data_IF_408657998954
#
_entry.id   IF_408657998954
#
_cell.length_a   1.000
_cell.length_b   1.000
_cell.length_c   1.000
_cell.angle_alpha   90.00
_cell.angle_beta   90.00
_cell.angle_gamma   90.00
#
_symmetry.space_group_name_H-M   'P 1'
#
loop_
_entity.id
_entity.type
_entity.pdbx_description
1 polymer ?
#
# COMPACT_ATOMS: atom_id res chain seq x y z
N UNK A 1 25.28 -47.13 -46.91
CA UNK A 1 25.33 -46.88 -45.66
C UNK A 1 24.69 -44.87 -45.67
N UNK A 2 23.61 -44.61 -45.35
CA UNK A 2 23.03 -43.57 -45.15
C UNK A 2 23.15 -43.03 -43.20
N UNK A 3 23.91 -41.92 -42.96
CA UNK A 3 23.67 -40.98 -42.07
C UNK A 3 22.44 -40.58 -41.48
N UNK A 4 21.62 -40.55 -40.88
CA UNK A 4 20.41 -40.16 -39.97
C UNK A 4 20.92 -39.17 -39.12
N UNK A 5 20.58 -37.85 -39.36
CA UNK A 5 21.01 -36.85 -38.70
C UNK A 5 19.65 -36.26 -37.94
N UNK A 6 20.10 -36.49 -36.36
CA UNK A 6 18.66 -35.97 -36.12
C UNK A 6 18.57 -34.48 -35.27
N UNK A 7 17.63 -33.70 -35.45
CA UNK A 7 17.27 -32.44 -35.67
C UNK A 7 16.64 -32.72 -34.42
N UNK A 8 17.34 -32.12 -33.08
CA UNK A 8 16.48 -31.85 -31.75
C UNK A 8 16.20 -30.42 -32.13
N UNK A 9 14.98 -30.74 -32.04
CA UNK A 9 13.99 -29.46 -31.78
C UNK A 9 13.86 -28.96 -30.40
N UNK A 10 14.79 -28.31 -29.68
CA UNK A 10 14.63 -27.61 -28.72
C UNK A 10 12.99 -26.71 -28.53
N UNK A 11 12.39 -27.22 -27.31
CA UNK A 11 11.32 -26.26 -27.43
C UNK A 11 11.88 -25.07 -26.45
N UNK A 12 11.79 -24.04 -26.38
CA UNK A 12 12.16 -22.98 -25.81
C UNK A 12 10.70 -22.74 -25.21
N UNK A 13 10.30 -22.98 -23.61
CA UNK A 13 9.11 -22.83 -22.98
C UNK A 13 9.43 -21.06 -22.83
N UNK A 14 9.17 -20.23 -23.25
CA UNK A 14 8.33 -18.91 -23.07
C UNK A 14 8.15 -18.57 -21.65
N UNK A 15 8.06 -18.64 -20.40
CA UNK A 15 7.95 -18.01 -19.21
C UNK A 15 7.25 -16.80 -19.43
N UNK A 16 6.11 -16.47 -19.91
CA UNK A 16 5.04 -15.55 -19.55
C UNK A 16 5.15 -15.36 -18.22
N UNK A 17 6.37 -14.08 -17.65
CA UNK A 17 5.99 -13.36 -16.94
C UNK A 17 4.30 -13.01 -16.48
N UNK A 18 3.59 -13.19 -15.74
CA UNK A 18 2.80 -12.56 -15.36
C UNK A 18 3.33 -11.15 -14.59
N UNK A 19 3.50 -10.17 -15.46
CA UNK A 19 3.30 -8.42 -14.17
C UNK A 19 1.94 -7.98 -13.73
N UNK A 20 2.02 -8.87 -12.61
CA UNK A 20 1.19 -8.42 -11.95
C UNK A 20 1.14 -6.88 -11.55
N UNK A 21 0.00 -6.20 -12.09
CA UNK A 21 0.25 -4.35 -11.82
C UNK A 21 -0.06 -4.19 -10.12
N UNK A 22 1.14 -3.30 -10.38
CA UNK A 22 1.14 -2.60 -8.95
C UNK A 22 0.32 -1.62 -8.75
N UNK A 23 -0.15 -1.08 -9.57
CA UNK A 23 -0.96 0.29 -10.18
C UNK A 23 -2.26 0.25 -10.83
N UNK A 24 -3.45 0.89 -10.40
CA UNK A 24 -4.43 0.96 -11.05
C UNK A 24 -4.96 2.29 -11.04
N UNK A 25 -5.74 3.00 -11.97
CA UNK A 25 -6.33 3.90 -12.21
C UNK A 25 -7.84 4.15 -13.05
N UNK A 26 -8.86 5.09 -12.53
CA UNK A 26 -10.39 5.08 -12.87
C UNK A 26 -9.99 5.59 -14.11
N UNK A 27 -10.68 5.40 -15.44
CA UNK A 27 -10.87 6.20 -16.63
C UNK A 27 -11.12 7.48 -16.64
N UNK A 28 -12.00 8.03 -15.76
CA UNK A 28 -12.40 9.50 -15.49
C UNK A 28 -11.18 9.72 -14.74
N UNK A 29 -9.91 9.50 -14.25
CA UNK A 29 -8.99 10.22 -13.95
C UNK A 29 -7.82 10.44 -14.91
N UNK A 30 -8.20 9.34 -16.30
CA UNK A 30 -7.16 10.15 -17.03
C UNK A 30 -8.06 11.60 -18.15
N UNK A 31 -8.76 11.66 -18.17
CA UNK A 31 -9.46 12.71 -18.84
C UNK A 31 -9.08 14.04 -17.93
N UNK A 32 -9.45 13.81 -16.63
CA UNK A 32 -8.80 14.59 -15.81
C UNK A 32 -7.32 14.72 -14.89
N UNK A 33 -6.31 14.91 -15.21
CA UNK A 33 -5.16 14.84 -14.59
C UNK A 33 -5.37 15.51 -12.82
N UNK A 34 -4.55 15.29 -11.96
CA UNK A 34 -4.96 15.87 -10.51
C UNK A 34 -4.20 17.23 -10.24
N UNK A 35 -2.97 17.68 -11.44
CA UNK A 35 -2.59 18.89 -11.83
C UNK A 35 -3.78 20.35 -10.94
N UNK A 36 -2.75 20.48 -9.68
CA UNK A 36 -3.84 21.61 -8.68
C UNK A 36 -5.07 21.29 -8.45
N UNK A 37 -4.99 19.80 -8.32
CA UNK A 37 -6.51 19.71 -7.52
C UNK A 37 -5.75 19.95 -5.84
N UNK A 38 -6.61 19.97 -4.89
CA UNK A 38 -6.71 19.94 -3.36
C UNK A 38 -6.91 18.70 -3.06
N UNK A 39 -5.91 17.76 -1.90
CA UNK A 39 -5.78 16.71 -1.97
C UNK A 39 -5.64 16.77 -0.30
N UNK A 40 -7.08 16.08 0.47
CA UNK A 40 -6.58 15.78 2.04
C UNK A 40 -5.35 14.32 2.21
N UNK A 41 -4.19 14.61 2.62
CA UNK A 41 -3.39 13.82 3.24
C UNK A 41 -3.79 13.47 4.58
N UNK A 42 -4.45 11.81 4.43
CA UNK A 42 -4.84 11.60 5.87
C UNK A 42 -3.90 10.91 6.33
N UNK A 43 -3.79 10.65 8.08
CA UNK A 43 -2.54 9.82 8.69
C UNK A 43 -2.46 8.19 8.12
N UNK A 44 -1.25 7.78 7.89
CA UNK A 44 -1.40 6.56 7.38
C UNK A 44 -1.84 5.58 8.24
N UNK A 45 -2.44 4.75 8.18
CA UNK A 45 -2.88 3.78 9.02
C UNK A 45 -2.07 2.44 8.87
N UNK A 46 -0.77 2.07 9.77
CA UNK A 46 0.36 1.57 10.02
C UNK A 46 0.37 0.85 10.97
N UNK A 47 0.72 -0.51 10.66
CA UNK A 47 0.81 -1.66 11.82
C UNK A 47 1.79 -2.42 11.94
N UNK A 48 2.66 -2.72 12.56
CA UNK A 48 3.97 -3.43 12.78
C UNK A 48 3.23 -4.47 13.35
N UNK A 49 3.94 -5.60 13.44
CA UNK A 49 4.01 -7.05 14.69
C UNK A 49 5.41 -7.48 14.38
N UNK A 50 5.59 -8.13 15.62
CA UNK A 50 6.44 -9.10 15.89
C UNK A 50 6.26 -10.58 15.68
N UNK A 51 6.65 -10.92 14.65
CA UNK A 51 6.65 -12.70 14.40
C UNK A 51 7.66 -13.29 15.25
N UNK A 52 7.04 -14.33 16.05
CA UNK A 52 7.27 -14.76 17.79
C UNK A 52 7.76 -16.26 16.69
N UNK A 53 6.81 -17.10 15.93
CA UNK A 53 6.23 -18.22 15.31
C UNK A 53 5.90 -18.36 14.01
N UNK A 54 6.00 -19.39 13.06
CA UNK A 54 4.89 -19.27 12.37
C UNK A 54 3.36 -19.36 12.99
N UNK A 55 2.54 -18.07 12.20
CA UNK A 55 1.89 -18.15 12.62
C UNK A 55 1.09 -17.28 14.08
N UNK A 56 2.22 -16.49 14.62
CA UNK A 56 2.08 -16.06 15.79
C UNK A 56 2.49 -14.25 15.72
N UNK A 57 1.91 -13.66 15.53
CA UNK A 57 2.19 -12.14 15.57
C UNK A 57 1.98 -10.88 16.54
N UNK A 58 2.46 -10.72 17.27
CA UNK A 58 2.49 -9.70 18.19
C UNK A 58 2.63 -8.08 17.92
N UNK A 59 1.20 -7.07 18.02
CA UNK A 59 1.47 -6.32 18.01
C UNK A 59 2.32 -5.46 18.48
N UNK A 60 2.70 -4.37 17.76
CA UNK A 60 4.16 -3.95 18.31
C UNK A 60 3.78 -2.36 18.29
N UNK A 61 3.18 -1.27 19.29
CA UNK A 61 2.67 -0.39 19.25
C UNK A 61 4.16 0.87 19.21
N UNK A 62 5.26 0.34 19.82
CA UNK A 62 6.12 1.04 19.68
C UNK A 62 7.06 1.37 18.75
N UNK A 63 6.84 0.32 17.40
CA UNK A 63 7.51 0.10 16.16
C UNK A 63 6.30 0.93 15.38
N UNK A 64 5.07 0.57 16.01
CA UNK A 64 4.34 1.11 14.89
C UNK A 64 4.61 2.77 14.67
N UNK A 65 4.35 3.36 16.27
CA UNK A 65 4.24 4.86 16.00
C UNK A 65 5.70 5.58 15.30
N UNK A 66 6.77 4.67 15.63
CA UNK A 66 8.01 4.76 14.96
C UNK A 66 7.61 5.28 13.11
N UNK A 67 7.10 3.92 12.98
CA UNK A 67 7.01 3.52 11.47
C UNK A 67 5.96 5.02 10.74
N UNK A 68 4.90 5.05 11.54
CA UNK A 68 3.73 6.13 11.36
C UNK A 68 4.24 7.36 11.11
N UNK A 69 5.58 7.89 11.63
CA UNK A 69 6.16 9.13 11.52
C UNK A 69 7.46 9.14 9.96
N UNK A 70 8.06 7.77 9.83
CA UNK A 70 8.42 7.79 8.67
C UNK A 70 7.63 7.90 8.02
N UNK A 71 6.99 7.38 7.18
CA UNK A 71 6.03 6.78 6.51
C UNK A 71 5.20 8.01 6.36
N UNK A 72 4.54 8.48 7.15
CA UNK A 72 4.15 10.25 7.40
C UNK A 72 4.71 11.66 6.23
N UNK A 73 6.23 11.54 7.31
CA UNK A 73 7.19 12.26 6.14
C UNK A 73 7.92 12.12 5.04
N UNK A 74 7.80 10.48 4.66
CA UNK A 74 8.31 10.13 3.13
C UNK A 74 6.87 10.81 2.34
N UNK A 75 5.42 10.58 2.72
CA UNK A 75 4.32 10.77 1.74
C UNK A 75 4.45 12.48 1.47
N UNK A 76 4.64 13.05 2.60
CA UNK A 76 4.53 14.57 2.51
C UNK A 76 5.67 14.83 2.11
N UNK A 77 6.96 14.69 1.44
CA UNK A 77 7.86 14.69 0.81
C UNK A 77 7.66 14.36 -0.97
N UNK A 78 7.26 13.52 -0.77
CA UNK A 78 6.92 12.76 -2.01
C UNK A 78 5.96 13.55 -2.75
N UNK A 79 4.72 14.07 -2.05
CA UNK A 79 3.53 14.39 -2.77
C UNK A 79 3.71 16.14 -3.29
N UNK A 80 4.56 16.40 -1.80
CA UNK A 80 4.96 18.14 -2.05
C UNK A 80 5.26 18.07 -3.45
N UNK A 81 6.73 17.52 -4.32
CA UNK A 81 7.07 17.51 -5.51
C UNK A 81 6.04 17.58 -6.69
N UNK A 82 4.86 16.99 -5.91
CA UNK A 82 4.11 16.36 -7.70
C UNK A 82 2.51 18.12 -8.02
N UNK A 83 3.30 19.19 -7.09
CA UNK A 83 2.38 19.97 -7.63
C UNK A 83 0.81 19.84 -7.10
N UNK A 84 0.42 18.84 -6.23
CA UNK A 84 -0.82 18.97 -5.79
C UNK A 84 -0.98 19.98 -4.52
N UNK A 85 -2.12 20.56 -3.92
CA UNK A 85 -2.34 21.15 -2.78
C UNK A 85 -2.91 20.64 -2.20
N UNK A 86 -1.61 20.01 -1.02
CA UNK A 86 -1.74 18.99 0.18
C UNK A 86 -2.90 19.84 1.22
N UNK A 87 -3.32 18.82 1.82
CA UNK A 87 -4.18 19.70 2.72
C UNK A 87 -3.78 18.63 4.42
N UNK A 88 -3.46 19.06 5.21
CA UNK A 88 -2.91 18.52 6.39
C UNK A 88 -4.27 17.69 6.98
N UNK A 89 -4.85 16.68 7.21
CA UNK A 89 -4.85 16.09 7.90
C UNK A 89 -4.84 16.42 9.46
N UNK A 90 -5.71 17.36 10.53
CA UNK A 90 -5.72 17.26 11.68
C UNK A 90 -6.77 16.23 12.36
N UNK A 91 -6.05 15.20 13.15
CA UNK A 91 -6.89 14.10 14.12
C UNK A 91 -7.77 15.02 14.93
N UNK A 92 -9.10 14.90 15.15
CA UNK A 92 -9.69 15.60 16.12
C UNK A 92 -9.69 14.96 17.28
N UNK A 93 -9.52 15.80 18.34
CA UNK A 93 -9.99 15.27 20.10
C UNK A 93 -10.45 14.12 19.98
N UNK A 94 -9.46 13.13 20.70
CA UNK A 94 -9.55 11.54 21.00
C UNK A 94 -10.97 11.77 22.09
N UNK A 95 -12.13 10.70 21.72
CA UNK A 95 -12.75 10.24 22.61
C UNK A 95 -14.15 11.20 22.01
N UNK A 96 -14.30 12.60 20.87
CA UNK A 96 -14.81 12.92 20.31
C UNK A 96 -16.11 12.42 19.02
N UNK A 97 -16.85 12.61 18.82
CA UNK A 97 -17.99 11.72 18.06
C UNK A 97 -17.24 11.80 16.49
N UNK A 98 -16.75 12.74 16.27
CA UNK A 98 -15.82 13.10 15.24
C UNK A 98 -14.43 12.17 14.50
N UNK A 99 -13.74 12.15 15.82
CA UNK A 99 -12.80 11.07 15.83
C UNK A 99 -13.45 10.21 15.73
N UNK A 100 -13.99 9.62 16.39
CA UNK A 100 -15.03 8.36 15.89
C UNK A 100 -15.45 7.75 14.87
N UNK A 101 -15.76 9.12 13.86
CA UNK A 101 -16.43 9.06 12.20
C UNK A 101 -15.47 9.10 11.62
N UNK A 102 -14.60 9.99 11.54
CA UNK A 102 -13.13 9.61 10.69
C UNK A 102 -12.60 8.29 11.10
N UNK A 103 -12.30 7.99 12.41
CA UNK A 103 -11.56 6.27 12.42
C UNK A 103 -12.88 5.47 11.60
N UNK A 104 -13.89 5.79 11.70
CA UNK A 104 -14.31 4.46 10.86
C UNK A 104 -14.18 4.44 9.34
N UNK A 105 -13.93 5.76 9.16
CA UNK A 105 -13.47 5.83 7.59
C UNK A 105 -12.15 4.88 7.20
N UNK A 106 -11.31 5.25 7.86
CA UNK A 106 -9.94 5.04 7.83
C UNK A 106 -9.92 3.23 8.21
N UNK A 107 -11.16 2.85 8.80
CA UNK A 107 -11.36 0.77 9.28
C UNK A 107 -11.49 1.17 7.75
N UNK A 108 -12.57 1.08 7.16
CA UNK A 108 -13.18 0.97 6.13
C UNK A 108 -12.46 1.38 5.01
N UNK A 109 -11.54 1.97 4.81
CA UNK A 109 -10.50 2.14 4.02
C UNK A 109 -9.73 0.80 3.88
N UNK A 110 -9.22 0.13 4.95
CA UNK A 110 -8.21 -0.94 5.68
C UNK A 110 -8.91 -1.87 4.67
N UNK A 111 -10.32 -2.04 5.55
CA UNK A 111 -11.32 -3.17 4.68
C UNK A 111 -11.32 -3.47 3.34
N UNK A 112 -11.53 -2.60 2.98
CA UNK A 112 -11.59 -2.21 1.43
C UNK A 112 -10.83 -2.24 0.87
N UNK A 113 -9.30 -1.79 0.96
CA UNK A 113 -7.94 -2.06 0.92
C UNK A 113 -7.61 -3.50 0.44
N UNK A 114 -8.06 -4.39 1.83
CA UNK A 114 -7.71 -5.73 1.66
C UNK A 114 -8.53 -6.73 0.43
N UNK A 115 -10.05 -6.20 0.16
CA UNK A 115 -11.14 -6.70 -0.75
C UNK A 115 -9.94 -6.16 -2.45
N UNK A 116 -9.20 -5.15 -2.41
CA UNK A 116 -8.84 -4.13 -3.38
C UNK A 116 -7.57 -5.40 -3.73
N UNK A 117 -6.53 -5.61 -2.60
CA UNK A 117 -5.48 -6.80 -2.91
C UNK A 117 -6.06 -8.07 -3.39
N UNK A 118 -7.13 -8.77 -2.59
CA UNK A 118 -7.34 -9.76 -2.94
C UNK A 118 -8.37 -10.09 -4.23
N UNK A 119 -8.85 -9.19 -4.61
CA UNK A 119 -10.03 -8.98 -5.83
C UNK A 119 -9.86 -8.47 -7.46
N UNK A 120 -9.00 -7.46 -6.80
CA UNK A 120 -8.42 -6.04 -7.89
C UNK A 120 -7.02 -6.50 -8.58
N UNK A 121 -6.14 -6.37 -7.51
CA UNK A 121 -4.52 -6.37 -7.94
C UNK A 121 -4.32 -7.37 -7.66
N UNK A 122 -5.00 -8.69 -7.76
CA UNK A 122 -4.45 -10.32 -7.32
C UNK A 122 -5.22 -10.91 -8.72
N UNK A 123 -4.70 -11.37 -9.97
CA UNK A 123 -4.93 -11.95 -11.02
C UNK A 123 -6.30 -13.10 -10.73
N UNK A 124 -5.97 -14.08 -9.70
CA UNK A 124 -6.18 -14.94 -9.31
C UNK A 124 -7.75 -14.94 -8.55
N UNK A 125 -7.95 -13.80 -7.95
CA UNK A 125 -9.03 -13.62 -7.10
C UNK A 125 -10.26 -12.11 -7.61
N UNK A 126 -10.09 -12.08 -8.90
CA UNK A 126 -10.80 -11.29 -9.38
C UNK A 126 -12.23 -11.66 -9.69
N UNK A 127 -13.24 -10.58 -9.47
CA UNK A 127 -14.18 -10.89 -8.85
C UNK A 127 -14.93 -10.40 -10.54
N UNK A 128 -16.30 -11.65 -11.73
CA UNK A 128 -16.13 -11.45 -12.49
C UNK A 128 -17.48 -10.39 -12.78
N UNK A 129 -18.16 -10.04 -11.46
CA UNK A 129 -18.95 -9.19 -11.54
C UNK A 129 -18.26 -7.53 -11.89
N UNK A 130 -17.23 -7.63 -11.47
CA UNK A 130 -16.47 -6.39 -11.51
C UNK A 130 -15.55 -5.89 -12.85
N UNK A 131 -15.51 -7.15 -14.45
CA UNK A 131 -14.91 -6.98 -15.25
C UNK A 131 -13.81 -6.07 -14.97
N UNK A 132 -12.83 -6.25 -14.48
CA UNK A 132 -11.38 -5.66 -14.15
C UNK A 132 -11.70 -4.14 -14.05
N UNK A 133 -12.67 -3.32 -13.28
CA UNK A 133 -12.61 -2.08 -13.81
C UNK A 133 -12.65 -1.91 -12.21
N UNK A 134 -11.86 -0.63 -12.06
CA UNK A 134 -11.60 0.06 -10.58
C UNK A 134 -12.98 0.15 -10.25
N UNK A 135 -14.06 -0.30 -9.55
CA UNK A 135 -14.91 -0.33 -9.01
C UNK A 135 -15.09 -0.14 -8.20
N UNK A 136 -14.60 0.56 -7.33
CA UNK A 136 -14.50 0.00 -5.74
C UNK A 136 -14.86 1.91 -4.85
N UNK A 137 -15.53 1.39 -4.05
CA UNK A 137 -15.72 3.06 -2.84
C UNK A 137 -15.63 2.92 -1.35
N UNK A 138 -15.55 3.78 -1.12
CA UNK A 138 -16.17 4.09 0.60
C UNK A 138 -17.23 4.61 1.22
N UNK A 139 -17.87 4.78 -0.09
CA UNK A 139 -19.38 5.55 -0.33
C UNK A 139 -19.20 7.02 0.64
N UNK A 140 -20.50 7.69 0.47
CA UNK A 140 -20.67 9.09 0.89
C UNK A 140 -19.50 9.43 2.19
N UNK A 141 -19.56 8.35 3.30
CA UNK A 141 -18.76 8.51 4.42
C UNK A 141 -17.96 9.29 4.61
N UNK A 142 -16.97 9.61 3.50
CA UNK A 142 -15.46 9.96 3.21
C UNK A 142 -15.62 11.59 3.57
N UNK A 143 -17.18 12.08 3.10
CA UNK A 143 -17.42 13.91 3.32
C UNK A 143 -17.94 13.80 4.98
N UNK A 144 -17.59 13.50 6.16
CA UNK A 144 -17.59 13.18 7.57
C UNK A 144 -15.93 14.01 7.69
N UNK A 145 -14.95 13.53 7.06
CA UNK A 145 -13.34 14.35 7.24
C UNK A 145 -13.92 16.10 7.04
N UNK A 146 -13.63 16.69 8.31
CA UNK A 146 -13.97 18.15 8.50
C UNK A 146 -13.19 19.17 7.61
N UNK A 147 -12.08 17.83 7.17
CA UNK A 147 -10.96 19.37 6.01
C UNK A 147 -12.04 18.94 4.67
N UNK A 148 -12.26 18.04 4.99
CA UNK A 148 -13.03 17.72 3.24
C UNK A 148 -13.53 18.54 2.80
N UNK A 149 -14.40 19.47 3.24
CA UNK A 149 -15.00 20.45 2.55
C UNK A 149 -14.30 21.47 1.23
N UNK A 150 -12.74 21.24 2.25
CA UNK A 150 -12.07 21.90 0.55
C UNK A 150 -10.91 21.11 -0.16
N UNK A 151 -11.50 19.73 0.25
CA UNK A 151 -10.22 18.22 -0.60
C UNK A 151 -11.16 17.90 -1.59
N UNK A 152 -10.52 17.85 -2.96
CA UNK A 152 -11.49 17.05 -4.30
C UNK A 152 -11.13 15.83 -4.08
N UNK A 153 -9.84 15.34 -2.99
CA UNK A 153 -9.72 14.29 -2.83
C UNK A 153 -8.87 13.87 -1.59
N UNK A 154 -9.35 13.10 -1.64
CA UNK A 154 -8.09 12.09 0.14
C UNK A 154 -7.50 11.02 -0.37
N UNK A 155 -6.15 11.03 0.21
CA UNK A 155 -5.45 10.17 0.12
C UNK A 155 -5.22 9.56 1.44
N UNK A 156 -5.53 8.15 1.28
CA UNK A 156 -5.30 6.83 2.38
C UNK A 156 -4.51 6.02 2.39
N UNK A 157 -3.67 5.49 3.25
CA UNK A 157 -2.65 4.62 2.94
C UNK A 157 -2.64 3.36 3.86
N UNK A 158 -2.64 2.30 4.22
CA UNK A 158 -3.14 1.09 4.67
C UNK A 158 -1.57 0.16 4.54
N UNK A 159 -0.41 0.09 5.65
CA UNK A 159 1.23 -0.32 5.60
C UNK A 159 1.10 -1.51 6.55
N UNK A 160 0.59 -2.76 6.10
CA UNK A 160 1.27 -3.88 7.52
C UNK A 160 2.90 -4.46 7.42
N UNK A 161 3.41 -4.35 8.08
CA UNK A 161 4.86 -5.03 8.20
C UNK A 161 5.20 -5.85 9.50
N UNK A 162 5.88 -6.91 9.34
CA UNK A 162 6.02 -7.83 9.87
C UNK A 162 7.40 -7.98 10.20
N UNK A 163 8.41 -8.26 11.33
CA UNK A 163 9.83 -8.69 11.81
C UNK A 163 9.69 -10.11 12.47
N UNK A 164 10.40 -10.82 12.26
CA UNK A 164 11.21 -11.70 13.01
C UNK A 164 11.92 -11.47 13.94
N UNK A 165 12.15 -11.80 15.27
CA UNK A 165 13.47 -11.01 16.21
C UNK A 165 14.87 -12.28 15.68
N UNK A 166 15.56 -11.30 15.93
CA UNK A 166 16.78 -11.90 15.76
C UNK A 166 17.16 -13.06 16.67
N UNK A 167 16.82 -14.16 16.38
CA UNK A 167 17.13 -15.20 17.73
C UNK A 167 18.52 -15.33 17.51
N UNK A 168 19.03 -15.18 19.07
CA UNK A 168 20.53 -15.07 19.42
C UNK A 168 20.55 -16.63 19.78
N UNK A 169 20.36 -17.28 18.99
CA UNK A 169 20.86 -19.05 18.72
C UNK A 169 22.45 -18.71 19.30
N UNK A 170 22.66 -19.69 20.30
CA UNK A 170 24.07 -20.20 20.31
C UNK A 170 25.27 -20.59 19.13
N UNK A 171 24.80 -20.51 18.25
CA UNK A 171 25.31 -20.73 16.96
C UNK A 171 26.60 -19.70 16.20
N UNK A 172 26.40 -18.61 17.19
CA UNK A 172 27.50 -17.33 17.08
C UNK A 172 29.20 -17.76 16.81
N UNK A 173 29.28 -19.20 16.27
CA UNK A 173 30.81 -19.59 15.70
C UNK A 173 31.21 -19.85 14.36
N UNK A 174 30.54 -19.52 13.74
CA UNK A 174 30.42 -19.77 12.03
C UNK A 174 29.70 -18.74 11.62
N UNK A 175 30.71 -17.29 10.76
CA UNK A 175 30.62 -16.07 10.32
C UNK A 175 29.22 -16.53 9.19
N UNK A 176 28.18 -16.56 8.78
CA UNK A 176 26.78 -16.04 8.00
C UNK A 176 26.20 -15.17 8.71
N UNK A 177 26.56 -13.97 7.95
CA UNK A 177 25.59 -13.13 7.93
C UNK A 177 24.10 -13.72 8.11
N UNK A 178 23.84 -13.50 9.46
CA UNK A 178 22.44 -14.42 9.76
C UNK A 178 21.55 -13.09 9.90
N UNK A 179 21.25 -12.01 8.40
CA UNK A 179 20.30 -10.97 8.55
C UNK A 179 19.25 -12.06 8.94
N UNK A 180 18.36 -11.15 9.36
CA UNK A 180 16.69 -12.11 9.82
C UNK A 180 16.26 -12.15 8.53
N UNK A 181 15.05 -12.84 8.32
CA UNK A 181 14.35 -12.93 7.33
C UNK A 181 13.57 -12.08 7.02
N UNK A 182 13.79 -11.56 6.37
CA UNK A 182 12.90 -10.44 6.08
C UNK A 182 11.41 -10.52 6.28
N UNK A 183 10.59 -9.63 7.27
CA UNK A 183 9.30 -9.92 7.75
C UNK A 183 8.79 -9.16 6.38
N UNK A 184 7.22 -10.09 5.83
CA UNK A 184 6.47 -9.42 4.65
C UNK A 184 5.69 -8.11 5.22
N UNK A 185 6.27 -7.46 3.49
CA UNK A 185 5.87 -5.50 4.00
C UNK A 185 4.67 -5.36 2.85
N UNK A 186 3.27 -5.88 3.18
CA UNK A 186 2.21 -5.12 2.47
C UNK A 186 1.24 -4.45 2.72
N UNK A 187 1.01 -3.69 1.54
CA UNK A 187 -0.19 -2.08 1.75
C UNK A 187 -1.12 -1.50 0.52
N UNK A 188 -1.67 -0.93 0.76
CA UNK A 188 -2.26 -0.14 -0.14
C UNK A 188 -2.27 1.25 -0.29
N UNK A 189 -1.74 1.86 -1.32
CA UNK A 189 -2.20 3.23 -1.42
C UNK A 189 -3.48 3.90 -1.82
N UNK A 190 -4.55 4.57 -1.76
CA UNK A 190 -5.49 4.58 -2.62
C UNK A 190 -5.88 6.59 -2.56
N UNK A 191 -6.40 7.06 -3.93
CA UNK A 191 -7.06 7.94 -4.33
C UNK A 191 -8.58 8.25 -4.01
N UNK A 192 -9.19 8.62 -3.44
CA UNK A 192 -10.53 8.58 -2.81
C UNK A 192 -11.11 10.52 -3.50
N UNK A 193 -11.93 10.04 -4.20
CA UNK A 193 -13.26 11.17 -4.69
C UNK A 193 -14.29 11.96 -3.46
N UNK A 194 -13.78 12.98 -2.84
CA UNK A 194 -14.07 13.30 -1.83
C UNK A 194 -15.74 13.49 -1.78
N UNK A 195 -16.57 13.89 -3.17
CA UNK A 195 -17.69 13.75 -3.70
C UNK A 195 -18.66 12.33 -3.58
N UNK A 196 -17.89 11.22 -4.02
CA UNK A 196 -18.75 9.86 -4.08
C UNK A 196 -17.85 9.36 -3.41
N UNK A 197 -16.90 9.53 -3.00
CA UNK A 197 -16.28 8.46 -2.11
C UNK A 197 -15.60 6.93 -2.91
N UNK A 198 -15.46 7.34 -3.87
CA UNK A 198 -15.01 6.44 -4.91
C UNK A 198 -13.61 6.30 -4.84
N UNK A 199 -12.66 5.13 -5.07
CA UNK A 199 -11.89 4.84 -5.17
C UNK A 199 -11.11 5.19 -6.86
N UNK A 200 -10.30 6.34 -7.16
CA UNK A 200 -9.80 7.05 -8.26
C UNK A 200 -8.29 6.58 -8.78
N UNK A 201 -8.04 5.61 -8.03
CA UNK A 201 -6.45 5.25 -8.21
C UNK A 201 -6.11 4.62 -6.67
N UNK A 202 -5.33 3.31 -6.93
CA UNK A 202 -4.99 2.15 -6.19
C UNK A 202 -3.57 2.29 -6.67
N UNK A 203 -2.59 1.41 -5.44
CA UNK A 203 -1.29 0.96 -6.04
C UNK A 203 -0.78 0.04 -4.28
N UNK A 204 -0.28 -0.80 -4.90
CA UNK A 204 0.05 -2.36 -3.74
C UNK A 204 1.74 -1.59 -3.62
N UNK A 205 1.73 -2.08 -2.58
CA UNK A 205 3.14 -2.38 -1.89
C UNK A 205 3.09 -4.09 -1.45
N UNK A 206 4.24 -4.69 -2.20
CA UNK A 206 4.44 -6.01 -1.68
C UNK A 206 5.95 -6.12 -2.10
N UNK A 207 6.50 -6.03 -0.37
CA UNK A 207 7.70 -6.91 -0.40
C UNK A 207 8.03 -7.22 0.48
N UNK A 208 9.09 -8.04 0.26
CA UNK A 208 9.88 -8.96 1.55
C UNK A 208 11.16 -8.31 1.83
N UNK A 209 11.65 -7.02 1.60
CA UNK A 209 13.03 -6.28 2.67
C UNK A 209 12.51 -4.89 2.95
N UNK A 210 12.99 -4.47 3.58
CA UNK A 210 13.27 -3.28 4.38
C UNK A 210 12.79 -3.22 5.46
N UNK A 211 12.59 -1.72 6.43
CA UNK A 211 12.13 -2.01 7.77
C UNK A 211 11.39 -0.29 8.02
N UNK A 212 10.39 -0.35 8.22
CA UNK A 212 9.50 1.23 8.36
C UNK A 212 9.54 1.76 9.64
N UNK A 213 10.70 1.21 10.23
CA UNK A 213 11.21 2.04 11.59
C UNK A 213 12.28 2.88 11.04
N UNK A 214 12.96 2.66 10.14
CA UNK A 214 13.78 2.82 9.76
C UNK A 214 13.64 3.90 8.60
N UNK A 215 14.19 5.36 8.23
CA UNK A 215 14.04 6.73 8.00
C UNK A 215 13.86 5.92 5.96
N UNK A 216 14.86 5.88 5.75
CA UNK A 216 15.50 5.37 4.27
C UNK A 216 14.75 4.40 3.72
N UNK A 217 14.04 3.02 4.18
CA UNK A 217 13.61 1.82 3.86
C UNK A 217 11.88 2.56 3.96
N UNK A 218 11.31 3.04 5.01
CA UNK A 218 10.14 3.71 4.62
C UNK A 218 9.81 4.97 3.26
N UNK A 219 10.85 5.59 3.36
CA UNK A 219 11.02 6.58 2.04
C UNK A 219 11.03 5.91 0.70
N UNK A 220 11.39 4.69 0.32
CA UNK A 220 11.52 3.48 -0.58
C UNK A 220 10.28 2.94 -0.45
N UNK A 221 9.69 2.39 0.72
CA UNK A 221 8.40 1.78 0.53
C UNK A 221 7.58 2.66 -0.21
N UNK A 222 7.01 3.99 0.68
CA UNK A 222 6.21 5.55 0.16
C UNK A 222 7.02 5.04 -1.28
N UNK A 223 8.21 5.20 -2.08
CA UNK A 223 8.29 5.61 -3.42
C UNK A 223 7.39 4.06 -4.51
N UNK A 224 7.59 3.53 -4.04
CA UNK A 224 7.04 2.08 -4.45
C UNK A 224 5.61 2.29 -4.65
N UNK A 225 5.29 2.61 -2.57
CA UNK A 225 3.46 2.98 -3.14
C UNK A 225 3.20 4.10 -4.58
N UNK A 226 4.22 5.50 -4.20
CA UNK A 226 3.20 5.83 -5.38
C UNK A 226 4.00 5.83 -6.57
N UNK A 227 4.49 4.74 -7.19
CA UNK A 227 4.58 4.25 -8.36
C UNK A 227 2.92 4.10 -9.13
N UNK A 228 3.04 4.93 -10.49
CA UNK A 228 2.07 5.25 -11.52
C UNK A 228 1.22 5.97 -10.69
N UNK A 229 1.06 7.00 -9.42
CA UNK A 229 0.38 8.09 -9.33
C UNK A 229 0.14 8.65 -9.99
N UNK A 230 -1.23 9.00 -10.78
CA UNK A 230 -1.91 9.98 -11.97
C UNK A 230 -1.31 11.41 -11.45
N UNK A 231 -0.60 12.12 -12.14
CA UNK A 231 -0.03 13.57 -12.26
C UNK A 231 -0.92 14.04 -13.70
#
# INVERSE_FOLDING_TARGET
MPRLTALLLGSVLLGACSSSKSSARADRLKERPLNGSSVLLVDPDVRLFEKKSPGDHEFRVDWTVQAEKNVLRALVDQLNNRRLDLIPYEMPLRGSDRERDDRRVVQLHAAVAQALLNHYLNPDGRLPTKQGKLDWTLGPGVRKFKAARKANYAFLVCLRDSYAPVSRGLGGVLGSDLQPAPGAQWGIASLVEMESGNIVWCSRLARTTGDLREEEPARQAVRALLEGFPL
#
